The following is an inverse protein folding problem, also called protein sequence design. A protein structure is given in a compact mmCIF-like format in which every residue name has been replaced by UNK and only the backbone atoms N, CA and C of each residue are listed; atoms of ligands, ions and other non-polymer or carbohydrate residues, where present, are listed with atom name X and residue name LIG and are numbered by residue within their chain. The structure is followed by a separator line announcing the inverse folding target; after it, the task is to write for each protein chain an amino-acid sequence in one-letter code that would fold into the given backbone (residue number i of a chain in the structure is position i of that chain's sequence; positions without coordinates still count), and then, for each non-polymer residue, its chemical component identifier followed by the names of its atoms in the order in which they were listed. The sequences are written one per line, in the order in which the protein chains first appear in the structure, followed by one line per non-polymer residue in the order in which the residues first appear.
data_IF_680178544806
#
_entry.id   IF_680178544806
#
_cell.length_a   1.000
_cell.length_b   1.000
_cell.length_c   1.000
_cell.angle_alpha   90.00
_cell.angle_beta   90.00
_cell.angle_gamma   90.00
#
_symmetry.space_group_name_H-M   'P 1'
#
loop_
_entity.id
_entity.type
_entity.pdbx_description
1 polymer ?
#
# COMPACT_ATOMS: atom_id res chain seq x y z
N UNK A 1 -3.36 -17.24 -0.37
CA UNK A 1 -3.50 -16.48 -2.10
C UNK A 1 -4.32 -15.16 -1.97
N UNK A 2 -5.69 -15.95 -2.22
CA UNK A 2 -6.88 -14.64 -2.57
C UNK A 2 -6.68 -13.62 -1.61
N UNK A 3 -6.34 -13.44 -0.45
CA UNK A 3 -6.22 -12.36 0.43
C UNK A 3 -5.25 -11.35 0.26
N UNK A 4 -4.00 -11.92 -0.52
CA UNK A 4 -3.03 -11.06 -0.39
C UNK A 4 -2.91 -10.24 -1.66
N UNK A 5 -3.54 -10.79 -2.91
CA UNK A 5 -4.10 -9.70 -4.18
C UNK A 5 -5.03 -9.00 -3.64
N UNK A 6 -6.01 -9.54 -2.57
CA UNK A 6 -7.05 -8.63 -2.19
C UNK A 6 -6.40 -7.04 -1.42
N UNK A 7 -5.66 -7.53 -0.56
CA UNK A 7 -4.55 -6.64 -0.23
C UNK A 7 -3.51 -5.66 -0.70
N UNK A 8 -3.12 -6.04 -1.70
CA UNK A 8 -2.24 -5.55 -2.74
C UNK A 8 -3.32 -4.46 -3.44
N UNK A 9 -4.65 -5.32 -4.07
CA UNK A 9 -5.72 -4.21 -4.74
C UNK A 9 -5.65 -2.62 -3.92
N UNK A 10 -6.00 -3.44 -3.19
CA UNK A 10 -6.51 -2.17 -1.78
C UNK A 10 -5.48 -1.01 -1.72
N UNK A 11 -4.09 -1.51 -1.47
CA UNK A 11 -3.06 -0.51 -1.45
C UNK A 11 -2.93 0.26 -2.97
N UNK A 12 -3.22 -0.46 -3.87
CA UNK A 12 -2.66 0.35 -4.97
C UNK A 12 -4.36 1.70 -5.08
N UNK A 13 -5.35 1.25 -4.86
CA UNK A 13 -6.66 1.88 -4.93
C UNK A 13 -6.84 3.13 -3.82
N UNK A 14 -6.32 2.80 -2.83
CA UNK A 14 -6.07 3.78 -1.54
C UNK A 14 -4.97 4.21 -1.86
N UNK A 15 -3.78 4.03 -2.56
CA UNK A 15 -2.38 4.50 -2.63
C UNK A 15 -2.87 6.02 -3.71
N UNK A 16 -3.52 5.36 -4.61
CA UNK A 16 -3.66 6.44 -5.76
C UNK A 16 -4.43 7.83 -5.22
N UNK A 17 -5.32 7.74 -4.16
CA UNK A 17 -5.88 8.88 -3.73
C UNK A 17 -5.04 10.26 -2.58
N UNK A 18 -3.69 9.03 -2.42
CA UNK A 18 -2.97 9.93 -1.73
C UNK A 18 -1.44 9.74 -2.53
N UNK A 19 -1.15 10.21 -4.15
CA UNK A 19 -0.05 9.96 -4.71
C UNK A 19 1.20 9.20 -4.13
N UNK A 20 0.65 7.93 -4.20
CA UNK A 20 1.58 6.86 -3.71
C UNK A 20 1.38 5.85 -4.98
N UNK A 21 2.74 5.34 -5.54
CA UNK A 21 2.79 4.54 -6.35
C UNK A 21 3.62 2.87 -6.34
N UNK A 22 2.48 1.80 -5.98
CA UNK A 22 3.44 0.37 -5.50
C UNK A 22 4.73 0.60 -6.62
N UNK A 23 5.90 -0.17 -5.83
CA UNK A 23 6.74 -0.50 -6.78
C UNK A 23 6.87 -2.05 -6.58
N UNK A 24 7.45 -2.73 -5.55
CA UNK A 24 7.27 -3.94 -5.35
C UNK A 24 6.67 -4.60 -4.16
N UNK A 25 5.73 -5.42 -4.66
CA UNK A 25 5.15 -5.87 -3.14
C UNK A 25 5.76 -7.78 -3.08
N UNK A 26 6.21 -7.36 -1.60
CA UNK A 26 6.68 -9.17 -1.11
C UNK A 26 6.10 -9.18 0.02
N UNK A 27 5.61 -10.70 0.44
CA UNK A 27 4.90 -11.20 1.27
C UNK A 27 5.63 -12.49 1.96
N UNK A 28 5.68 -12.61 2.99
CA UNK A 28 6.71 -13.85 4.10
C UNK A 28 4.86 -14.56 4.97
N UNK A 29 5.17 -15.48 5.56
CA UNK A 29 4.54 -16.02 6.42
C UNK A 29 3.52 -15.48 7.03
N UNK A 30 3.94 -14.19 7.82
CA UNK A 30 3.51 -13.41 8.73
C UNK A 30 3.03 -11.59 8.66
N UNK A 31 4.11 -11.35 7.73
CA UNK A 31 4.18 -10.15 7.05
C UNK A 31 4.39 -9.73 5.85
N UNK A 32 3.97 -8.61 5.29
CA UNK A 32 3.97 -7.62 3.88
C UNK A 32 4.92 -6.71 3.79
N UNK A 33 6.05 -6.80 3.20
CA UNK A 33 7.33 -5.79 2.60
C UNK A 33 6.45 -4.69 1.76
N UNK A 34 6.25 -4.08 1.74
CA UNK A 34 5.83 -3.02 0.49
C UNK A 34 6.68 -1.99 -0.22
N UNK A 35 7.13 -1.70 -1.12
CA UNK A 35 8.32 -0.85 -1.51
C UNK A 35 7.43 0.52 -2.59
N UNK A 36 7.19 1.27 -2.42
CA UNK A 36 6.52 2.19 -2.78
C UNK A 36 7.20 3.76 -3.48
N UNK A 37 6.80 4.61 -3.81
CA UNK A 37 7.06 5.87 -4.35
C UNK A 37 5.99 6.48 -4.00
N UNK A 38 6.29 7.75 -3.19
CA UNK A 38 5.33 8.96 -2.63
C UNK A 38 5.79 10.51 -3.84
N UNK A 39 4.73 10.87 -3.33
CA UNK A 39 5.10 12.63 -4.08
C UNK A 39 5.55 13.21 -2.32
N UNK A 40 6.04 14.43 -2.87
CA UNK A 40 6.74 15.09 -1.27
C UNK A 40 5.02 15.54 -0.36
N UNK A 41 3.87 15.65 -1.62
CA UNK A 41 2.32 16.17 -0.55
C UNK A 41 1.76 15.08 -0.09
N UNK A 42 2.64 13.59 -0.07
CA UNK A 42 1.35 12.75 -0.15
C UNK A 42 1.58 12.20 1.25
N UNK A 43 0.13 12.62 2.00
CA UNK A 43 0.18 12.91 3.33
C UNK A 43 0.13 11.04 3.81
N UNK A 44 0.90 10.99 3.51
CA UNK A 44 1.85 9.24 4.02
C UNK A 44 0.74 8.52 5.47
N UNK A 45 0.86 9.58 6.60
CA UNK A 45 -0.07 9.37 7.90
C UNK A 45 -1.30 8.77 7.71
N UNK A 46 -2.02 9.76 6.56
CA UNK A 46 -3.01 9.55 6.53
C UNK A 46 -3.41 8.01 5.87
N UNK A 47 -2.44 8.02 4.57
CA UNK A 47 -2.55 7.29 3.74
C UNK A 47 -2.47 5.32 4.59
N UNK A 48 -1.41 5.48 5.11
CA UNK A 48 -1.49 4.05 6.28
C UNK A 48 -2.11 4.14 7.24
N UNK A 49 -2.91 5.11 7.95
CA UNK A 49 -4.53 4.56 8.97
C UNK A 49 -5.31 4.29 7.90
N UNK A 50 -5.65 4.82 6.87
CA UNK A 50 -6.66 4.23 5.89
C UNK A 50 -6.55 2.67 5.10
N UNK A 51 -5.06 2.50 4.87
CA UNK A 51 -4.81 1.44 4.33
C UNK A 51 -4.95 0.10 5.29
N UNK A 52 -4.20 0.41 6.54
CA UNK A 52 -4.87 -0.38 7.87
C UNK A 52 -6.20 -0.49 8.41
N UNK A 53 -7.00 0.03 8.06
CA UNK A 53 -8.23 0.19 8.89
C UNK A 53 -9.04 -0.56 7.89
#
# INVERSE_FOLDING_TARGET
MKYLILSKDMFIEIGNKYNITLIEWNHDKDHIHVLFKAHPNSELSKFINAYKS
#
